data_IF_252786910025
#
_entry.id   IF_252786910025
#
_cell.length_a   1.000
_cell.length_b   1.000
_cell.length_c   1.000
_cell.angle_alpha   90.00
_cell.angle_beta   90.00
_cell.angle_gamma   90.00
#
_symmetry.space_group_name_H-M   'P 1'
#
loop_
_entity.id
_entity.type
_entity.pdbx_description
1 polymer ?
#
# COMPACT_ATOMS: atom_id res chain seq x y z
N UNK A 1 -12.06 2.49 21.98
CA UNK A 1 -13.38 2.61 22.62
C UNK A 1 -13.52 3.10 24.50
N UNK A 2 -12.51 2.23 24.80
CA UNK A 2 -12.16 2.12 26.53
C UNK A 2 -12.34 3.55 27.09
N UNK A 3 -11.60 4.41 26.46
CA UNK A 3 -11.73 6.15 26.90
C UNK A 3 -13.11 6.31 26.90
N UNK A 4 -14.56 6.20 26.05
CA UNK A 4 -15.81 6.65 26.35
C UNK A 4 -16.52 5.78 26.55
N UNK A 5 -17.41 5.85 27.94
CA UNK A 5 -17.75 5.19 28.48
C UNK A 5 -19.77 5.48 28.30
N UNK A 6 -20.26 4.29 28.10
CA UNK A 6 -21.28 3.70 27.62
C UNK A 6 -22.60 5.02 28.38
N UNK A 7 -23.58 5.92 27.47
CA UNK A 7 -24.64 5.93 28.00
C UNK A 7 -25.31 5.24 28.18
N UNK A 8 -26.60 5.26 29.01
CA UNK A 8 -27.50 4.84 29.36
C UNK A 8 -28.50 3.93 28.14
N UNK A 9 -28.43 4.64 27.18
CA UNK A 9 -29.34 4.36 25.78
C UNK A 9 -28.21 3.35 25.15
N UNK A 10 -27.11 3.59 24.82
CA UNK A 10 -25.90 2.93 24.38
C UNK A 10 -25.80 1.52 24.99
N UNK A 11 -26.22 1.54 26.48
CA UNK A 11 -25.84 0.35 27.17
C UNK A 11 -27.13 -0.82 27.19
N UNK A 12 -28.25 0.47 27.35
CA UNK A 12 -29.35 -0.87 26.58
C UNK A 12 -29.48 -1.57 25.26
N UNK A 13 -28.84 -0.66 24.33
CA UNK A 13 -28.90 -1.81 23.14
C UNK A 13 -27.59 -2.74 23.04
N UNK A 14 -26.32 -2.27 24.13
CA UNK A 14 -25.62 -3.23 23.66
C UNK A 14 -25.72 -4.94 24.86
N UNK A 15 -26.94 -4.74 25.57
CA UNK A 15 -27.02 -6.09 26.62
C UNK A 15 -28.27 -6.15 26.10
N UNK A 16 -28.97 -5.56 24.75
CA UNK A 16 -29.89 -6.57 24.15
C UNK A 16 -29.93 -7.14 23.63
N UNK A 17 -30.46 -8.90 23.51
CA UNK A 17 -29.87 -9.85 22.43
C UNK A 17 -30.86 -9.37 21.16
N UNK A 18 -31.89 -8.85 21.03
CA UNK A 18 -32.98 -8.70 19.91
C UNK A 18 -32.36 -7.31 19.28
N UNK A 19 -31.58 -6.45 19.70
CA UNK A 19 -30.78 -5.45 18.75
C UNK A 19 -29.59 -5.48 18.12
N UNK A 20 -29.84 -5.15 16.97
CA UNK A 20 -28.47 -4.94 15.98
C UNK A 20 -27.24 -4.75 16.91
N UNK A 21 -27.53 -3.82 17.72
CA UNK A 21 -26.00 -3.53 18.58
C UNK A 21 -25.17 -4.55 19.82
N UNK A 22 -26.17 -5.63 19.34
CA UNK A 22 -25.83 -6.62 20.86
C UNK A 22 -24.62 -6.89 21.17
N UNK A 23 -23.91 -6.33 21.80
CA UNK A 23 -22.38 -6.75 22.12
C UNK A 23 -21.21 -6.28 20.73
N UNK A 24 -21.90 -5.34 20.33
CA UNK A 24 -21.27 -4.25 19.24
C UNK A 24 -19.71 -3.28 20.39
N UNK A 25 -18.95 -4.16 20.52
CA UNK A 25 -17.73 -3.26 21.30
C UNK A 25 -17.43 -1.91 21.20
N UNK A 26 -17.48 -1.41 19.71
CA UNK A 26 -17.20 -0.31 19.32
C UNK A 26 -18.53 0.98 19.31
N UNK A 27 -20.13 0.70 19.96
CA UNK A 27 -20.91 0.82 20.16
C UNK A 27 -20.89 2.45 21.16
N UNK A 28 -21.30 3.48 20.00
CA UNK A 28 -21.51 4.93 20.58
C UNK A 28 -22.32 5.30 20.06
N UNK A 29 -23.05 6.73 20.68
CA UNK A 29 -23.93 8.09 19.89
C UNK A 29 -23.20 9.54 20.36
N UNK A 30 -23.96 10.65 19.73
CA UNK A 30 -23.37 11.60 19.72
C UNK A 30 -23.65 12.06 22.09
N UNK A 31 -23.54 11.31 22.77
CA UNK A 31 -23.72 11.65 23.91
C UNK A 31 -22.28 11.19 24.60
N UNK A 32 -22.16 9.91 24.58
CA UNK A 32 -21.13 9.03 24.70
C UNK A 32 -19.72 8.71 23.82
N UNK A 33 -20.08 9.23 22.48
CA UNK A 33 -19.26 8.90 21.42
C UNK A 33 -17.84 9.46 21.20
N UNK A 34 -17.21 9.52 20.02
CA UNK A 34 -16.15 10.71 19.55
C UNK A 34 -16.55 11.47 19.30
N UNK A 35 -16.41 12.80 19.19
CA UNK A 35 -16.64 13.91 18.54
C UNK A 35 -15.52 14.94 17.40
N UNK A 36 -16.28 15.13 16.70
CA UNK A 36 -15.61 15.44 15.31
C UNK A 36 -15.42 16.72 15.57
N UNK A 37 -14.16 17.50 14.78
CA UNK A 37 -13.00 18.42 15.60
C UNK A 37 -13.22 19.21 14.23
N UNK A 38 -13.39 20.35 13.79
CA UNK A 38 -12.56 21.15 12.23
C UNK A 38 -11.36 22.46 12.64
N UNK A 39 -10.03 22.47 13.08
CA UNK A 39 -9.70 23.07 12.98
C UNK A 39 -8.35 23.82 11.90
N UNK A 40 -8.03 24.86 12.44
CA UNK A 40 -6.74 25.08 11.20
C UNK A 40 -5.66 24.51 11.68
N UNK A 41 -4.75 23.59 10.24
CA UNK A 41 -3.59 23.18 10.58
C UNK A 41 -2.22 23.68 11.27
N UNK A 42 -2.00 24.58 11.01
CA UNK A 42 -1.04 25.41 11.86
C UNK A 42 -1.01 26.22 12.68
N UNK A 43 -2.27 26.84 13.59
CA UNK A 43 -2.47 27.61 14.95
C UNK A 43 -3.35 26.47 15.54
N UNK A 44 -3.80 25.16 14.98
CA UNK A 44 -5.11 23.81 15.91
C UNK A 44 -5.98 24.95 15.89
N UNK A 45 -6.43 26.52 15.95
CA UNK A 45 -7.45 26.62 16.19
C UNK A 45 -8.37 26.44 15.42
N UNK A 46 -9.80 25.80 16.60
CA UNK A 46 -11.12 25.66 16.36
C UNK A 46 -11.55 26.31 15.08
N UNK A 47 -12.17 25.39 13.96
CA UNK A 47 -13.60 26.21 12.95
C UNK A 47 -14.65 25.65 13.22
N UNK A 48 -15.74 26.71 13.64
CA UNK A 48 -17.38 25.75 13.85
C UNK A 48 -17.66 25.36 12.62
N UNK A 49 -18.61 24.33 12.63
CA UNK A 49 -19.46 24.33 11.30
C UNK A 49 -18.85 22.93 11.09
N UNK A 50 -17.98 21.97 11.66
CA UNK A 50 -17.61 20.88 11.32
C UNK A 50 -17.62 20.29 10.07
N UNK A 51 -18.62 19.24 9.47
CA UNK A 51 -18.27 18.58 7.93
C UNK A 51 -18.86 20.07 7.41
N UNK A 52 -19.95 20.66 7.76
CA UNK A 52 -20.01 21.44 6.32
C UNK A 52 -19.45 22.39 5.88
N UNK A 53 -18.63 23.19 7.42
CA UNK A 53 -17.86 24.18 6.96
C UNK A 53 -16.35 23.06 6.68
N UNK A 54 -16.09 22.03 6.67
CA UNK A 54 -15.01 21.19 5.92
C UNK A 54 -15.32 21.33 4.37
N UNK A 55 -16.45 20.65 4.32
CA UNK A 55 -16.84 20.67 2.65
C UNK A 55 -17.08 22.27 2.55
N UNK A 56 -17.32 23.46 2.54
CA UNK A 56 -17.07 24.55 2.04
C UNK A 56 -15.55 25.04 1.82
N UNK A 57 -14.85 24.57 2.78
CA UNK A 57 -13.36 25.24 2.30
C UNK A 57 -12.92 24.15 1.10
N UNK A 58 -13.26 22.67 1.44
CA UNK A 58 -12.73 22.09 0.04
C UNK A 58 -13.38 22.28 -1.08
N UNK A 59 -14.74 22.79 -1.35
CA UNK A 59 -15.04 23.41 -2.78
C UNK A 59 -14.41 24.89 -2.52
N UNK A 60 -13.90 25.78 -1.66
CA UNK A 60 -13.36 26.45 -2.00
C UNK A 60 -11.53 26.43 -2.69
N UNK A 61 -10.94 25.41 -2.80
CA UNK A 61 -9.89 24.59 -3.09
C UNK A 61 -8.80 24.88 -1.95
N UNK A 62 -9.28 24.28 -0.81
CA UNK A 62 -8.56 23.95 0.53
C UNK A 62 -8.13 22.58 0.27
N UNK A 63 -7.10 22.20 0.54
CA UNK A 63 -6.64 20.84 1.11
C UNK A 63 -6.70 20.55 2.53
N UNK A 64 -7.40 19.21 3.21
CA UNK A 64 -7.95 19.51 4.19
C UNK A 64 -7.21 17.95 4.70
N UNK A 65 -6.85 17.54 5.61
CA UNK A 65 -6.66 16.33 6.36
C UNK A 65 -7.98 15.57 6.79
N UNK A 66 -8.25 14.69 6.71
CA UNK A 66 -9.14 14.20 7.13
C UNK A 66 -8.94 12.44 7.61
N UNK A 67 -8.88 12.54 9.13
CA UNK A 67 -9.05 11.26 9.92
C UNK A 67 -10.21 10.36 9.68
N UNK A 68 -9.11 9.04 9.25
CA UNK A 68 -9.72 8.05 8.69
C UNK A 68 -10.11 6.89 9.56
N UNK A 69 -10.41 5.68 9.48
CA UNK A 69 -10.26 4.59 10.35
C UNK A 69 -8.90 4.00 10.50
N UNK A 70 -8.05 3.77 9.62
CA UNK A 70 -6.37 3.31 9.65
C UNK A 70 -5.27 4.57 9.45
N UNK A 71 -6.30 6.02 9.24
CA UNK A 71 -4.48 7.10 9.29
C UNK A 71 -5.67 7.97 8.43
N UNK A 72 -4.94 9.42 8.40
CA UNK A 72 -5.49 10.68 7.75
C UNK A 72 -5.37 10.35 6.13
N UNK A 73 -6.39 11.14 5.56
CA UNK A 73 -6.55 11.43 3.75
C UNK A 73 -6.11 12.66 3.97
N UNK A 74 -5.36 13.09 3.08
CA UNK A 74 -4.92 14.59 1.99
C UNK A 74 -6.05 14.18 1.28
N UNK A 75 -7.28 15.88 1.09
CA UNK A 75 -8.31 15.76 0.68
C UNK A 75 -8.63 16.84 0.30
N UNK A 76 -9.25 17.04 -1.80
CA UNK A 76 -9.21 18.14 -2.13
C UNK A 76 -10.18 17.81 -3.12
N UNK A 77 -10.55 19.37 -3.92
CA UNK A 77 -11.81 18.94 -4.86
C UNK A 77 -10.82 18.66 -5.91
N UNK A 78 -11.26 17.53 -6.85
CA UNK A 78 -10.13 17.05 -8.23
C UNK A 78 -11.38 17.82 -9.42
N UNK A 79 -12.05 18.49 -9.69
CA UNK A 79 -12.42 19.54 -10.48
C UNK A 79 -12.00 21.19 -10.10
N UNK A 80 -11.03 21.24 -8.96
CA UNK A 80 -9.78 22.62 -9.14
C UNK A 80 -8.70 22.13 -9.25
N UNK A 81 -8.17 22.62 -10.61
CA UNK A 81 -7.17 22.31 -10.87
C UNK A 81 -5.85 22.76 -9.97
N UNK A 82 -5.84 23.97 -9.43
CA UNK A 82 -5.29 24.44 -8.74
C UNK A 82 -4.69 23.75 -7.36
N UNK A 83 -5.79 22.80 -7.04
CA UNK A 83 -5.78 22.53 -5.57
C UNK A 83 -4.99 21.18 -5.69
N UNK A 84 -5.49 20.40 -7.40
CA UNK A 84 -4.83 19.19 -7.37
C UNK A 84 -3.32 19.49 -7.23
N UNK A 85 -2.74 20.32 -8.37
CA UNK A 85 -1.43 20.68 -8.64
C UNK A 85 -0.50 21.48 -6.86
N UNK A 86 -1.40 22.08 -6.39
CA UNK A 86 -0.96 22.15 -5.06
C UNK A 86 -0.57 21.26 -3.77
N UNK A 87 -1.49 19.92 -4.25
CA UNK A 87 -1.49 18.96 -3.63
C UNK A 87 -0.38 18.28 -4.01
N UNK A 88 0.11 18.26 -5.34
CA UNK A 88 1.21 17.30 -6.05
C UNK A 88 2.40 17.97 -5.62
N UNK A 89 2.21 19.31 -4.94
CA UNK A 89 3.85 19.70 -4.71
C UNK A 89 3.96 19.51 -3.19
N UNK A 90 2.65 18.93 -2.63
CA UNK A 90 3.23 19.04 -1.12
C UNK A 90 3.07 17.64 -1.38
N UNK A 91 2.75 16.74 -1.47
CA UNK A 91 3.08 15.51 -1.96
C UNK A 91 4.39 14.81 -2.88
N UNK A 92 4.66 15.88 -3.51
CA UNK A 92 6.47 15.63 -3.90
C UNK A 92 5.86 14.61 -5.15
N UNK A 93 4.92 14.33 -5.63
CA UNK A 93 4.30 13.50 -6.31
C UNK A 93 4.18 13.68 -7.48
N UNK A 94 4.97 13.73 -8.58
CA UNK A 94 4.71 14.77 -10.26
C UNK A 94 3.81 13.58 -10.45
N UNK A 95 3.80 12.57 -11.02
CA UNK A 95 3.12 11.68 -11.82
C UNK A 95 2.36 10.59 -11.48
N UNK A 96 2.68 9.97 -10.00
CA UNK A 96 1.81 8.68 -9.56
C UNK A 96 0.58 9.33 -9.14
N UNK A 97 -0.35 8.63 -9.24
CA UNK A 97 -1.80 8.75 -9.37
C UNK A 97 -2.61 8.93 -8.16
N UNK A 98 -3.20 10.16 -8.40
CA UNK A 98 -4.21 10.06 -6.68
C UNK A 98 -5.47 9.65 -6.41
N UNK A 99 -5.38 8.72 -5.90
CA UNK A 99 -6.96 7.89 -5.45
C UNK A 99 -7.96 9.23 -5.69
N UNK A 100 -9.00 8.83 -5.95
CA UNK A 100 -10.87 9.52 -6.01
C UNK A 100 -11.45 8.59 -4.82
N UNK A 101 -12.36 9.08 -4.12
CA UNK A 101 -13.43 8.62 -3.32
C UNK A 101 -14.57 9.75 -3.96
N UNK A 102 -15.72 8.58 -4.59
CA UNK A 102 -17.25 8.98 -5.09
C UNK A 102 -18.21 8.93 -3.90
N UNK A 103 -19.19 9.30 -4.01
CA UNK A 103 -20.45 9.38 -3.15
C UNK A 103 -21.23 7.85 -3.41
N UNK A 104 -21.14 7.60 -4.86
CA UNK A 104 -21.96 6.40 -5.14
C UNK A 104 -21.54 5.85 -6.60
N UNK A 105 -21.51 4.70 -6.95
CA UNK A 105 -21.25 3.99 -8.10
C UNK A 105 -21.64 5.10 -9.28
N UNK A 106 -22.97 5.76 -9.34
CA UNK A 106 -23.27 6.80 -10.50
C UNK A 106 -22.03 8.02 -10.69
N UNK A 107 -21.55 8.16 -9.32
CA UNK A 107 -20.83 9.11 -9.86
C UNK A 107 -19.28 8.30 -10.46
N UNK A 108 -18.93 7.40 -10.34
CA UNK A 108 -17.81 6.64 -10.48
C UNK A 108 -17.94 6.54 -11.80
N UNK A 109 -19.15 6.13 -12.52
CA UNK A 109 -19.61 5.72 -13.84
C UNK A 109 -19.31 6.88 -14.46
N UNK A 110 -19.68 8.31 -13.93
CA UNK A 110 -19.29 9.73 -14.85
C UNK A 110 -17.95 10.06 -15.42
N UNK A 111 -16.79 9.08 -14.83
CA UNK A 111 -15.00 9.33 -15.14
C UNK A 111 -15.10 7.99 -15.14
N UNK A 112 -15.08 6.65 -15.30
CA UNK A 112 -14.61 5.28 -15.58
C UNK A 112 -15.61 4.52 -15.84
N UNK A 113 -15.21 3.52 -16.49
CA UNK A 113 -16.01 2.17 -17.04
C UNK A 113 -15.95 1.55 -15.86
N UNK A 114 -17.04 0.81 -15.41
CA UNK A 114 -17.26 0.21 -14.23
C UNK A 114 -17.68 -0.83 -14.78
N UNK A 115 -16.83 -2.61 -14.97
CA UNK A 115 -17.91 -3.50 -15.05
C UNK A 115 -18.61 -4.18 -14.02
N UNK A 116 -19.35 -5.46 -14.55
CA UNK A 116 -20.12 -6.02 -12.71
C UNK A 116 -19.16 -6.29 -12.02
N UNK A 117 -17.77 -6.59 -12.10
CA UNK A 117 -16.55 -7.51 -11.40
C UNK A 117 -16.45 -6.41 -11.15
N UNK A 118 -15.95 -5.07 -11.16
CA UNK A 118 -15.19 -4.18 -10.20
C UNK A 118 -16.22 -3.38 -9.51
N UNK A 119 -17.62 -3.54 -10.15
CA UNK A 119 -18.90 -2.81 -9.40
C UNK A 119 -18.78 -3.56 -8.21
N UNK A 120 -19.20 -5.02 -8.09
CA UNK A 120 -19.03 -6.05 -6.69
C UNK A 120 -17.52 -5.79 -5.84
N UNK A 121 -16.42 -5.22 -6.79
CA UNK A 121 -15.33 -4.99 -5.43
C UNK A 121 -15.29 -3.70 -5.03
N UNK A 122 -15.96 -2.55 -5.56
CA UNK A 122 -16.09 -1.27 -4.88
C UNK A 122 -17.44 -1.70 -3.88
N UNK A 123 -18.24 -2.43 -3.63
CA UNK A 123 -19.40 -2.51 -2.79
C UNK A 123 -19.16 -3.41 -1.67
N UNK A 124 -17.80 -4.07 -1.65
CA UNK A 124 -17.45 -4.97 -0.63
C UNK A 124 -17.27 -4.18 0.64
N UNK A 125 -17.16 -4.88 1.88
CA UNK A 125 -17.18 -4.06 3.24
C UNK A 125 -16.10 -3.30 3.19
N UNK A 126 -14.99 -4.16 2.64
CA UNK A 126 -13.56 -3.96 2.52
C UNK A 126 -12.84 -2.02 1.61
N UNK A 127 -13.94 -1.95 0.33
CA UNK A 127 -14.07 -1.07 -0.12
C UNK A 127 -12.97 -0.37 -0.33
N UNK A 128 -12.41 -1.19 -1.32
CA UNK A 128 -10.58 -1.31 -1.42
C UNK A 128 -10.59 0.09 -2.75
N UNK A 129 -9.76 0.16 -3.00
CA UNK A 129 -9.04 1.10 -4.52
C UNK A 129 -9.00 0.37 -5.61
N UNK A 130 -9.81 0.79 -6.38
CA UNK A 130 -10.29 -0.30 -7.86
C UNK A 130 -9.61 0.94 -8.69
N UNK A 131 -8.41 0.00 -9.65
CA UNK A 131 -7.80 0.72 -10.75
C UNK A 131 -9.17 0.65 -11.86
N UNK A 132 -9.84 1.66 -12.38
CA UNK A 132 -11.09 1.21 -13.62
C UNK A 132 -10.52 2.20 -14.76
N UNK A 133 -10.75 1.50 -16.08
CA UNK A 133 -10.60 2.29 -16.75
C UNK A 133 -11.33 3.57 -16.68
N UNK A 134 -10.25 4.23 -17.91
CA UNK A 134 -11.26 5.66 -17.85
C UNK A 134 -11.88 6.44 -18.76
N UNK A 135 -12.74 6.89 -18.38
CA UNK A 135 -14.14 7.46 -19.65
C UNK A 135 -14.13 8.86 -19.58
N UNK A 136 -13.32 9.86 -18.74
CA UNK A 136 -12.75 10.98 -18.65
C UNK A 136 -11.66 11.43 -18.03
N UNK A 137 -10.67 12.31 -18.28
CA UNK A 137 -9.83 12.74 -17.46
C UNK A 137 -10.43 14.20 -16.61
N UNK A 138 -9.34 14.03 -15.18
CA UNK A 138 -9.51 14.51 -14.60
C UNK A 138 -8.01 15.22 -14.27
N UNK A 139 -7.98 16.81 -15.12
CA UNK A 139 -6.08 17.20 -15.17
C UNK A 139 -5.50 17.17 -13.51
N UNK A 140 -4.49 16.53 -13.90
CA UNK A 140 -3.32 15.91 -12.69
C UNK A 140 -3.97 14.83 -11.92
N UNK A 141 -4.67 13.90 -12.04
CA UNK A 141 -4.78 12.92 -11.14
C UNK A 141 -4.46 12.03 -11.24
N UNK A 142 -4.27 10.82 -12.36
CA UNK A 142 -3.58 9.94 -13.06
C UNK A 142 -2.99 10.31 -14.64
N UNK A 143 -2.14 11.47 -14.59
CA UNK A 143 -1.10 11.77 -15.98
C UNK A 143 -0.79 10.42 -16.53
N UNK A 144 -0.42 10.72 -18.30
CA UNK A 144 -0.05 9.42 -18.75
C UNK A 144 -0.38 8.15 -18.65
N UNK A 145 -2.00 7.90 -17.61
CA UNK A 145 -2.44 6.33 -17.56
C UNK A 145 -3.39 6.71 -17.89
N UNK A 146 -4.26 4.90 -18.77
CA UNK A 146 -5.83 5.15 -19.32
C UNK A 146 -6.27 4.80 -17.87
N UNK A 147 -6.04 5.01 -16.67
CA UNK A 147 -6.82 4.43 -15.62
C UNK A 147 -6.73 5.12 -14.16
N UNK A 148 -7.77 4.87 -13.61
CA UNK A 148 -7.91 5.68 -12.32
C UNK A 148 -8.74 5.29 -11.28
N UNK A 149 -7.77 5.32 -9.77
CA UNK A 149 -8.38 4.51 -8.96
C UNK A 149 -9.62 5.07 -8.18
N UNK A 150 -10.78 4.65 -8.16
CA UNK A 150 -11.43 4.94 -7.27
C UNK A 150 -12.11 4.26 -6.19
N UNK A 151 -12.39 4.82 -4.69
CA UNK A 151 -12.75 4.19 -3.41
C UNK A 151 -14.38 4.74 -3.02
N UNK A 152 -14.98 3.78 -2.81
CA UNK A 152 -16.39 4.62 -1.71
C UNK A 152 -16.34 4.78 -0.79
N UNK A 153 -17.52 5.63 -0.13
CA UNK A 153 -16.94 6.27 1.62
C UNK A 153 -17.00 4.75 2.28
N UNK A 154 -16.35 4.42 3.20
CA UNK A 154 -16.36 3.13 3.93
C UNK A 154 -16.16 4.04 5.88
N UNK A 155 -16.31 5.31 6.00
CA UNK A 155 -16.87 5.51 7.05
C UNK A 155 -18.09 6.31 7.36
N UNK A 156 -18.51 6.75 8.49
CA UNK A 156 -19.44 8.08 8.29
C UNK A 156 -19.37 9.50 8.29
N UNK A 157 -18.07 9.84 8.46
CA UNK A 157 -17.13 11.15 8.09
C UNK A 157 -16.89 11.03 6.54
N UNK A 158 -16.51 10.28 5.84
CA UNK A 158 -16.39 10.17 4.79
C UNK A 158 -18.33 10.27 4.07
N UNK A 159 -19.30 9.50 4.25
CA UNK A 159 -20.34 9.42 4.00
C UNK A 159 -20.94 11.24 3.95
N UNK A 160 -20.86 11.08 5.11
CA UNK A 160 -21.40 12.75 5.82
C UNK A 160 -21.12 13.98 4.55
N UNK A 161 -19.29 13.83 3.97
CA UNK A 161 -19.02 14.66 3.16
C UNK A 161 -18.91 14.73 2.08
N UNK A 162 -19.37 13.19 1.78
CA UNK A 162 -19.41 13.17 -0.02
C UNK A 162 -20.62 13.45 -0.10
N UNK A 163 -21.48 13.55 0.61
CA UNK A 163 -23.23 13.79 0.69
C UNK A 163 -23.37 15.53 0.01
N UNK A 164 -22.16 15.93 0.35
CA UNK A 164 -21.75 17.56 0.23
C UNK A 164 -21.16 17.61 -1.03
N UNK A 165 -19.76 17.12 -1.60
CA UNK A 165 -18.90 17.15 -2.40
C UNK A 165 -19.28 16.30 -3.55
N UNK A 166 -19.90 15.18 -3.78
CA UNK A 166 -19.85 13.83 -4.39
C UNK A 166 -18.66 13.26 -5.23
N UNK A 167 -17.86 13.92 -5.00
CA UNK A 167 -16.14 13.77 -5.64
C UNK A 167 -15.16 14.16 -4.88
N UNK A 168 -14.26 13.57 -3.81
CA UNK A 168 -13.05 14.20 -4.00
C UNK A 168 -11.51 13.35 -4.21
N UNK A 169 -10.50 14.00 -4.03
CA UNK A 169 -9.19 13.13 -4.01
C UNK A 169 -8.99 12.90 -2.48
N UNK A 170 -8.49 11.54 -2.20
CA UNK A 170 -7.95 10.81 -0.87
C UNK A 170 -7.08 10.24 -0.95
N UNK A 171 -5.75 10.69 -0.48
CA UNK A 171 -4.89 9.93 -0.84
C UNK A 171 -4.35 9.66 0.56
N UNK A 172 -3.29 9.13 0.80
CA UNK A 172 -2.51 8.72 2.29
C UNK A 172 -1.84 10.35 2.80
N UNK A 173 -2.09 10.51 4.16
CA UNK A 173 -1.63 11.54 4.63
C UNK A 173 0.02 11.59 5.18
N UNK A 174 0.95 11.73 4.30
CA UNK A 174 2.23 11.42 4.90
C UNK A 174 3.41 12.18 3.89
N UNK A 175 4.11 12.71 4.26
CA UNK A 175 5.21 13.25 3.82
C UNK A 175 5.78 12.05 2.49
N UNK A 176 6.66 12.21 1.76
CA UNK A 176 7.08 11.11 0.55
C UNK A 176 7.97 9.73 1.66
N UNK A 177 7.45 8.63 1.04
CA UNK A 177 7.67 7.75 1.77
C UNK A 177 7.51 7.49 3.45
N UNK A 178 7.23 8.14 3.83
CA UNK A 178 7.14 7.99 5.29
C UNK A 178 5.52 6.79 5.21
N UNK A 179 5.43 6.29 6.55
CA UNK A 179 4.01 5.74 7.12
C UNK A 179 3.14 6.92 7.02
N UNK A 180 1.64 6.02 6.79
CA UNK A 180 0.30 6.94 6.60
C UNK A 180 0.22 7.66 8.21
N UNK A 181 0.03 8.92 8.78
CA UNK A 181 -0.27 9.45 9.95
C UNK A 181 -1.40 8.94 10.36
N UNK A 182 -1.37 8.25 12.09
CA UNK A 182 -2.15 8.21 12.87
C UNK A 182 -2.58 8.93 13.61
N UNK A 183 -1.58 9.51 14.31
CA UNK A 183 -2.03 10.78 14.99
C UNK A 183 -1.33 12.31 14.73
N UNK A 184 -1.81 13.33 14.70
CA UNK A 184 -1.51 14.79 14.29
C UNK A 184 -0.69 15.20 14.87
N UNK A 185 0.32 14.87 15.63
CA UNK A 185 1.46 15.48 16.02
C UNK A 185 2.93 14.93 15.17
N UNK A 186 2.32 14.01 14.01
CA UNK A 186 3.17 13.30 12.84
C UNK A 186 3.36 14.29 11.43
N UNK A 187 3.36 15.39 11.98
CA UNK A 187 3.66 16.59 10.95
C UNK A 187 2.74 16.70 9.77
N UNK A 188 1.41 16.47 9.71
CA UNK A 188 0.15 16.46 8.99
C UNK A 188 -0.28 18.17 9.16
N UNK A 189 0.15 18.57 9.61
CA UNK A 189 -0.25 20.57 9.76
C UNK A 189 0.36 20.76 8.86
N UNK A 190 1.87 20.88 8.55
CA UNK A 190 2.48 21.14 7.16
C UNK A 190 1.84 20.71 5.92
N UNK A 191 1.18 19.54 6.15
CA UNK A 191 1.05 19.09 4.95
C UNK A 191 -0.75 19.72 4.00
N UNK A 192 -1.38 20.15 4.49
CA UNK A 192 -2.33 20.60 4.98
C UNK A 192 -3.20 22.19 5.02
N UNK A 193 -4.30 22.63 4.89
CA UNK A 193 -4.73 24.09 5.60
C UNK A 193 -5.41 24.05 6.38
N UNK A 194 -6.48 22.41 6.74
CA UNK A 194 -6.94 22.73 7.62
C UNK A 194 -7.20 20.80 8.08
N UNK A 195 -7.66 20.39 9.32
CA UNK A 195 -7.48 19.28 9.89
C UNK A 195 -9.29 18.88 10.57
N UNK A 196 -9.65 18.15 9.60
CA UNK A 196 -11.22 17.56 10.32
C UNK A 196 -10.98 15.81 10.93
N UNK A 197 -10.86 16.57 12.34
CA UNK A 197 -10.37 15.30 12.77
C UNK A 197 -11.78 14.86 14.06
N UNK A 198 -11.44 13.20 14.67
CA UNK A 198 -12.19 13.43 15.73
C UNK A 198 -11.08 12.61 17.14
N UNK A 199 -11.97 12.64 18.55
CA UNK A 199 -11.19 11.78 19.32
C UNK A 199 -10.99 10.58 19.94
N UNK A 200 -11.39 9.75 19.21
CA UNK A 200 -11.05 8.48 18.81
C UNK A 200 -9.72 8.36 18.08
N UNK A 201 -8.93 7.85 19.01
CA UNK A 201 -7.39 7.03 18.45
C UNK A 201 -7.75 6.15 17.61
N UNK A 202 -6.51 6.30 16.52
CA UNK A 202 -6.21 5.22 15.39
C UNK A 202 -5.00 4.34 15.98
N UNK A 203 -5.48 2.95 16.81
CA UNK A 203 -4.34 2.10 17.49
C UNK A 203 -3.19 1.47 16.33
N UNK A 204 -3.43 1.05 14.97
CA UNK A 204 -2.88 -0.11 13.86
C UNK A 204 -3.10 1.24 12.61
N UNK A 205 -2.04 1.60 12.52
CA UNK A 205 -1.83 2.20 10.93
C UNK A 205 -2.84 1.39 9.94
N UNK A 206 -3.52 1.17 8.83
CA UNK A 206 -3.94 0.85 7.38
C UNK A 206 -3.99 2.09 6.56
N UNK A 207 -3.09 1.79 5.27
CA UNK A 207 -3.55 2.25 4.31
C UNK A 207 -4.77 1.67 3.27
N UNK A 208 -5.20 2.35 2.41
CA UNK A 208 -6.15 1.73 1.84
C UNK A 208 -5.51 0.52 0.98
N UNK A 209 -6.25 -0.60 1.00
CA UNK A 209 -6.18 -1.34 -0.35
C UNK A 209 -6.55 -1.15 -1.86
N UNK A 210 -5.26 -1.43 -2.75
CA UNK A 210 -5.69 -1.12 -3.92
C UNK A 210 -5.82 -2.48 -4.50
N UNK A 211 -6.61 -2.44 -5.50
CA UNK A 211 -6.84 -3.68 -6.53
C UNK A 211 -7.48 -3.68 -7.97
N UNK A 212 -6.72 -4.27 -9.05
CA UNK A 212 -7.08 -4.04 -10.37
C UNK A 212 -8.13 -5.96 -10.95
N UNK A 213 -9.03 -5.71 -11.27
CA UNK A 213 -9.66 -7.25 -11.45
C UNK A 213 -8.67 -7.36 -12.43
N UNK A 214 -8.39 -8.70 -12.69
CA UNK A 214 -7.82 -9.79 -13.78
C UNK A 214 -8.42 -10.76 -14.20
N UNK A 215 -8.44 -11.37 -15.19
CA UNK A 215 -9.19 -12.95 -15.50
C UNK A 215 -9.93 -13.43 -14.80
N UNK A 216 -9.02 -14.07 -13.39
CA UNK A 216 -9.43 -15.06 -12.47
C UNK A 216 -10.00 -14.58 -11.01
N UNK A 217 -9.85 -13.23 -11.12
CA UNK A 217 -10.08 -12.18 -9.62
C UNK A 217 -9.21 -11.26 -9.65
N UNK A 218 -9.75 -10.38 -8.42
CA UNK A 218 -9.06 -9.19 -7.77
C UNK A 218 -7.64 -9.65 -7.47
N UNK A 219 -6.44 -9.04 -8.31
CA UNK A 219 -4.94 -8.61 -8.23
C UNK A 219 -4.98 -7.28 -7.28
N UNK A 220 -4.38 -7.92 -6.43
CA UNK A 220 -4.23 -6.71 -4.92
C UNK A 220 -2.51 -6.10 -5.65
N UNK A 221 -2.18 -4.94 -5.99
CA UNK A 221 -1.40 -4.17 -5.63
C UNK A 221 -1.18 -3.38 -4.56
N UNK A 222 -1.82 -3.58 -3.64
CA UNK A 222 -1.62 -4.00 -1.86
C UNK A 222 -2.88 -3.52 -1.04
N UNK A 223 -2.42 -4.63 -0.17
CA UNK A 223 -3.44 -5.17 0.52
C UNK A 223 -3.00 -4.66 2.34
N UNK A 224 -3.90 -4.25 1.92
CA UNK A 224 -4.44 -3.43 3.79
C UNK A 224 -5.65 -3.37 4.58
N UNK A 225 -6.09 -2.21 4.42
CA UNK A 225 -7.51 -2.06 5.14
C UNK A 225 -8.51 -3.05 4.59
N UNK A 226 -9.26 -3.57 5.09
CA UNK A 226 -10.31 -4.33 4.79
C UNK A 226 -10.02 -5.65 4.58
N UNK A 227 -8.85 -6.47 4.74
CA UNK A 227 -8.51 -7.37 4.40
C UNK A 227 -7.24 -8.12 4.91
N UNK A 228 -6.31 -7.03 5.68
CA UNK A 228 -5.60 -7.44 7.29
C UNK A 228 -6.38 -7.28 8.43
N UNK A 229 -6.51 -8.42 9.37
CA UNK A 229 -5.43 -9.35 9.57
C UNK A 229 -6.04 -10.49 8.78
N UNK A 230 -7.12 -10.41 8.10
CA UNK A 230 -7.65 -12.14 7.70
C UNK A 230 -6.78 -12.91 7.23
N UNK A 231 -6.26 -14.52 7.94
CA UNK A 231 -5.69 -15.51 7.72
C UNK A 231 -5.38 -15.69 6.56
N UNK A 232 -4.51 -16.18 5.94
CA UNK A 232 -4.71 -17.24 4.74
C UNK A 232 -4.28 -18.84 4.85
N UNK A 233 -4.56 -19.45 4.62
CA UNK A 233 -5.09 -20.95 4.63
C UNK A 233 -3.36 -21.71 4.25
N UNK A 234 -2.59 -22.20 4.95
CA UNK A 234 -1.60 -23.06 4.42
C UNK A 234 -2.38 -24.81 3.91
N UNK A 235 -1.68 -25.32 2.91
CA UNK A 235 -1.71 -26.29 2.69
C UNK A 235 -2.02 -27.70 3.40
N UNK A 236 -2.44 -28.63 4.07
CA UNK A 236 -2.47 -29.43 4.81
C UNK A 236 -0.65 -30.23 5.01
N UNK A 237 -0.07 -30.56 4.56
CA UNK A 237 0.72 -31.44 4.33
C UNK A 237 1.91 -29.87 4.43
N UNK A 238 1.83 -28.69 4.54
CA UNK A 238 3.08 -27.61 4.87
C UNK A 238 2.51 -27.66 6.60
N UNK A 239 1.55 -28.04 7.16
CA UNK A 239 1.50 -27.73 8.90
C UNK A 239 2.73 -28.15 9.04
N UNK A 240 3.03 -27.51 10.27
CA UNK A 240 4.15 -27.25 11.42
C UNK A 240 3.49 -27.06 12.64
N UNK A 241 3.98 -27.67 13.39
CA UNK A 241 3.68 -26.86 14.93
C UNK A 241 4.46 -25.77 15.40
N UNK A 242 5.65 -25.22 14.55
CA UNK A 242 6.55 -24.09 14.84
C UNK A 242 5.68 -22.80 14.21
N UNK A 243 5.85 -21.62 15.17
CA UNK A 243 5.64 -20.01 14.99
C UNK A 243 6.82 -19.80 14.00
N UNK A 244 6.60 -19.35 12.89
CA UNK A 244 7.64 -18.69 12.16
C UNK A 244 6.93 -17.25 11.86
N UNK A 245 8.13 -15.79 11.83
CA UNK A 245 8.22 -14.93 11.37
C UNK A 245 8.61 -14.86 10.12
N UNK A 246 8.26 -14.74 8.84
CA UNK A 246 8.69 -14.15 7.57
C UNK A 246 9.00 -12.38 7.60
N UNK A 247 9.75 -11.97 7.29
CA UNK A 247 10.14 -10.79 7.46
C UNK A 247 10.03 -9.81 6.16
N UNK A 248 9.90 -10.61 4.75
CA UNK A 248 9.37 -10.03 3.65
C UNK A 248 10.88 -9.92 3.03
N UNK A 249 10.82 -8.56 2.03
CA UNK A 249 11.71 -8.01 1.21
C UNK A 249 12.35 -6.83 1.86
N UNK A 250 12.39 -5.40 1.16
CA UNK A 250 12.71 -4.30 1.94
C UNK A 250 12.03 -2.93 1.00
N UNK A 251 11.31 -3.00 0.02
CA UNK A 251 10.54 -2.34 -0.50
C UNK A 251 8.99 -3.09 -0.37
N UNK A 252 8.45 -2.06 -0.36
CA UNK A 252 6.63 -2.78 -0.70
C UNK A 252 6.32 -3.05 0.44
N UNK A 253 7.08 -3.85 2.08
CA UNK A 253 7.27 -4.76 2.71
C UNK A 253 5.95 -5.43 3.28
N UNK A 254 5.87 -6.44 3.74
CA UNK A 254 4.89 -6.45 4.50
C UNK A 254 5.64 -8.04 5.33
N UNK A 255 5.11 -7.93 6.43
CA UNK A 255 5.37 -9.30 7.46
C UNK A 255 4.36 -9.57 7.67
N UNK A 256 5.21 -11.32 7.56
CA UNK A 256 4.28 -12.38 8.03
C UNK A 256 4.51 -12.94 9.46
N UNK A 257 3.40 -14.09 9.97
CA UNK A 257 3.21 -15.08 11.06
C UNK A 257 2.87 -16.36 10.36
N UNK A 258 3.40 -17.29 11.02
CA UNK A 258 2.58 -18.57 10.49
C UNK A 258 2.30 -18.90 12.38
N UNK A 259 1.19 -19.80 11.83
CA UNK A 259 0.75 -20.59 13.48
C UNK A 259 -0.40 -21.33 12.98
N UNK A 260 -0.71 -22.69 13.27
CA UNK A 260 -1.60 -23.22 13.13
C UNK A 260 -2.43 -23.27 12.09
N UNK A 261 -1.24 -23.72 10.85
CA UNK A 261 -1.88 -23.76 9.26
C UNK A 261 -2.20 -22.42 8.95
N UNK A 262 -1.93 -21.67 9.29
CA UNK A 262 -2.86 -19.76 8.74
C UNK A 262 -1.52 -19.25 8.48
N UNK A 263 -1.33 -18.30 7.65
CA UNK A 263 -0.18 -17.41 7.60
C UNK A 263 -1.25 -15.88 7.93
N UNK A 264 -0.28 -15.22 8.06
CA UNK A 264 -1.08 -14.19 8.72
C UNK A 264 -0.33 -12.37 8.70
N UNK A 265 -0.42 -12.22 7.02
CA UNK A 265 0.21 -11.09 6.63
C UNK A 265 -0.05 -9.48 7.07
N UNK A 266 0.96 -8.99 7.47
CA UNK A 266 0.64 -6.97 7.63
C UNK A 266 -0.22 -6.48 6.94
N UNK A 267 -0.54 -5.05 6.98
CA UNK A 267 -0.42 -4.41 6.20
C UNK A 267 0.78 -4.14 5.69
N UNK A 268 0.45 -3.34 4.77
CA UNK A 268 1.83 -2.09 3.82
C UNK A 268 2.84 -1.62 4.96
N UNK A 269 3.71 -1.63 4.64
CA UNK A 269 4.69 -1.25 5.36
C UNK A 269 5.35 0.03 4.69
N UNK A 270 5.36 -0.29 3.54
CA UNK A 270 6.92 1.01 3.01
C UNK A 270 8.23 0.38 2.45
N UNK A 271 8.95 1.68 2.17
CA UNK A 271 10.03 1.18 1.85
C UNK A 271 11.19 1.16 3.29
N UNK A 272 11.58 -0.06 3.82
CA UNK A 272 11.95 0.14 5.23
C UNK A 272 13.49 0.86 4.95
N UNK A 273 13.88 1.25 4.16
CA UNK A 273 15.32 2.13 4.18
C UNK A 273 14.63 3.48 4.76
N UNK A 274 13.56 3.76 4.75
CA UNK A 274 13.10 5.56 5.97
C UNK A 274 13.18 4.55 7.21
N UNK A 275 13.84 5.60 8.10
CA UNK A 275 13.72 5.33 9.17
C UNK A 275 12.38 4.67 9.69
N UNK A 276 11.45 5.74 9.53
CA UNK A 276 10.03 5.72 10.00
C UNK A 276 9.14 4.37 9.89
N UNK A 277 9.49 4.11 8.64
CA UNK A 277 8.71 2.36 8.12
C UNK A 277 9.68 1.34 9.01
N UNK A 278 10.75 1.32 8.77
CA UNK A 278 11.66 0.46 10.02
C UNK A 278 11.14 0.16 11.38
N UNK A 279 10.67 1.73 11.84
CA UNK A 279 9.52 1.85 13.42
C UNK A 279 8.87 1.10 13.47
N UNK A 280 8.03 1.35 12.06
CA UNK A 280 6.47 0.98 11.84
C UNK A 280 6.69 -0.14 11.88
N UNK A 281 7.67 -1.26 10.86
CA UNK A 281 7.84 -2.53 11.21
C UNK A 281 7.98 -3.24 12.08
N UNK A 282 9.09 -2.46 12.95
CA UNK A 282 9.40 -2.93 14.47
C UNK A 282 7.84 -3.45 15.33
N UNK A 283 7.65 -2.11 15.27
CA UNK A 283 5.73 -1.67 16.02
C UNK A 283 4.76 -3.21 15.19
N UNK A 284 4.90 -3.50 14.22
CA UNK A 284 3.78 -4.51 13.59
C UNK A 284 4.32 -5.95 13.92
N UNK A 285 5.08 -5.77 13.89
CA UNK A 285 5.78 -7.17 14.71
C UNK A 285 5.86 -7.55 15.63
N UNK A 286 5.72 -6.64 16.60
CA UNK A 286 5.13 -6.68 18.20
C UNK A 286 3.68 -6.72 18.41
N UNK A 287 3.18 -6.14 17.35
CA UNK A 287 1.33 -5.89 17.53
C UNK A 287 1.23 -7.26 16.86
N UNK A 288 1.44 -8.47 16.15
CA UNK A 288 1.10 -9.36 15.58
C UNK A 288 1.17 -10.45 16.74
N UNK A 289 2.81 -10.25 16.79
CA UNK A 289 2.78 -11.54 17.97
C UNK A 289 2.34 -11.38 19.08
N UNK A 290 1.62 -10.46 19.54
CA UNK A 290 0.94 -10.07 20.96
C UNK A 290 -0.87 -10.08 20.22
N UNK A 291 -1.45 -10.14 19.43
CA UNK A 291 -2.74 -9.64 18.80
C UNK A 291 -3.14 -11.67 18.08
N UNK A 292 -1.59 -12.41 17.92
CA UNK A 292 -2.57 -13.85 17.68
C UNK A 292 -1.58 -14.64 18.39
N UNK A 293 -1.14 -14.15 19.59
CA UNK A 293 -0.22 -14.92 20.39
C UNK A 293 1.25 -15.96 19.89
N UNK A 294 1.51 -15.47 18.78
CA UNK A 294 2.77 -16.00 18.57
C UNK A 294 3.86 -15.79 18.94
N UNK A 295 4.66 -16.68 18.82
CA UNK A 295 6.08 -16.83 19.91
C UNK A 295 7.08 -17.41 18.34
N UNK A 296 7.59 -17.16 17.54
CA UNK A 296 8.30 -17.62 16.56
C UNK A 296 9.63 -18.26 17.06
N UNK A 297 9.46 -19.52 16.20
CA UNK A 297 11.10 -20.66 16.44
C UNK A 297 11.65 -20.18 15.52
N UNK A 298 11.69 -19.64 14.37
CA UNK A 298 12.23 -19.55 13.39
C UNK A 298 11.87 -18.32 12.76
N UNK A 299 12.84 -17.79 12.16
CA UNK A 299 12.49 -16.21 11.45
C UNK A 299 13.20 -16.71 9.79
N UNK A 300 12.36 -15.88 8.92
CA UNK A 300 12.86 -15.80 7.19
C UNK A 300 12.74 -14.64 6.81
N UNK A 301 13.60 -14.69 5.95
CA UNK A 301 13.98 -13.02 5.27
C UNK A 301 14.37 -13.54 3.85
N UNK A 302 14.36 -12.25 2.70
CA UNK A 302 15.05 -12.76 1.96
C UNK A 302 16.72 -12.90 1.66
N UNK A 303 17.08 -13.32 1.00
CA UNK A 303 18.50 -13.77 0.41
C UNK A 303 19.52 -12.49 0.50
N UNK A 304 19.14 -11.18 0.39
CA UNK A 304 20.03 -10.17 0.32
C UNK A 304 20.75 -9.98 1.46
N UNK A 305 21.83 -10.00 1.46
CA UNK A 305 22.59 -9.82 2.63
C UNK A 305 22.39 -8.42 3.55
N UNK A 306 22.15 -7.34 2.90
CA UNK A 306 22.18 -5.57 2.79
C UNK A 306 21.49 -5.69 3.03
N UNK A 307 19.71 -6.31 3.03
CA UNK A 307 18.16 -5.44 3.50
C UNK A 307 18.08 -5.48 5.24
N UNK A 308 17.34 -4.36 5.72
CA UNK A 308 17.04 -3.95 7.67
C UNK A 308 16.74 -5.50 7.35
N UNK A 309 15.55 -6.48 6.94
CA UNK A 309 14.72 -7.40 7.05
C UNK A 309 16.08 -8.62 7.67
N UNK A 310 17.07 -8.84 6.54
CA UNK A 310 17.87 -9.70 6.74
C UNK A 310 18.60 -9.06 8.27
N UNK A 311 19.29 -8.19 8.04
CA UNK A 311 20.18 -7.56 9.48
C UNK A 311 19.11 -8.14 10.64
N UNK A 312 17.66 -7.12 10.32
CA UNK A 312 16.93 -7.64 11.75
C UNK A 312 16.96 -9.42 12.25
N UNK A 313 16.55 -10.11 10.77
CA UNK A 313 16.49 -11.87 11.32
C UNK A 313 17.80 -12.00 12.39
N UNK A 314 19.16 -11.87 11.54
CA UNK A 314 20.15 -11.81 12.32
C UNK A 314 20.53 -11.35 13.88
N UNK A 315 19.77 -10.46 14.27
CA UNK A 315 19.77 -9.58 15.23
C UNK A 315 18.74 -10.72 16.51
N UNK A 316 17.89 -11.44 16.52
CA UNK A 316 16.92 -11.61 16.95
C UNK A 316 17.54 -13.20 17.78
N UNK A 317 18.51 -13.70 17.28
CA UNK A 317 18.68 -14.88 17.94
C UNK A 317 18.69 -16.09 17.76
N UNK A 318 17.72 -16.27 16.11
CA UNK A 318 16.41 -17.56 16.20
C UNK A 318 17.38 -17.72 14.83
N UNK A 319 16.96 -19.47 14.77
CA UNK A 319 17.27 -20.05 13.68
C UNK A 319 16.33 -19.45 12.60
N UNK A 320 17.72 -18.95 11.39
CA UNK A 320 17.57 -17.93 10.30
C UNK A 320 17.53 -18.60 9.06
N UNK A 321 16.15 -18.93 8.23
CA UNK A 321 16.11 -19.17 6.94
C UNK A 321 15.73 -17.91 5.99
N UNK A 322 17.04 -18.60 4.78
CA UNK A 322 17.12 -17.33 3.92
C UNK A 322 16.20 -17.89 2.50
N UNK A 323 15.48 -17.35 1.99
CA UNK A 323 14.56 -17.75 0.32
C UNK A 323 14.84 -16.66 -0.66
N UNK A 324 15.52 -17.18 -1.61
CA UNK A 324 15.81 -15.90 -2.54
C UNK A 324 14.36 -15.32 -2.86
N UNK A 325 14.57 -14.50 -3.86
CA UNK A 325 13.25 -13.13 -3.84
C UNK A 325 12.35 -13.82 -4.91
N UNK A 326 12.63 -14.39 -6.09
CA UNK A 326 12.15 -14.86 -6.96
C UNK A 326 11.15 -16.04 -6.78
N UNK A 327 11.70 -17.07 -6.33
CA UNK A 327 11.49 -18.05 -5.80
C UNK A 327 10.12 -17.84 -4.50
N UNK A 328 10.40 -16.89 -3.64
CA UNK A 328 9.38 -16.42 -2.75
C UNK A 328 8.15 -15.63 -3.88
N UNK A 329 8.89 -15.25 -4.69
CA UNK A 329 7.22 -14.54 -5.40
C UNK A 329 6.37 -15.55 -6.06
N UNK A 330 7.06 -16.93 -6.65
CA UNK A 330 6.71 -17.98 -7.11
C UNK A 330 5.83 -18.93 -5.76
N UNK A 331 6.65 -19.09 -4.59
CA UNK A 331 5.98 -19.60 -3.34
C UNK A 331 4.73 -19.09 -3.59
N UNK A 332 4.52 -17.87 -3.28
CA UNK A 332 3.26 -17.48 -2.70
C UNK A 332 1.55 -17.26 -3.61
N UNK A 333 2.39 -17.69 -5.39
CA UNK A 333 1.47 -18.23 -5.94
C UNK A 333 0.64 -19.49 -5.58
N UNK A 334 1.76 -20.56 -5.43
CA UNK A 334 1.64 -22.00 -4.72
C UNK A 334 0.55 -22.05 -3.49
N UNK A 335 0.84 -21.01 -2.90
CA UNK A 335 0.31 -21.38 -1.41
C UNK A 335 -1.04 -20.44 -1.41
N UNK A 336 -1.35 -19.63 -2.34
CA UNK A 336 -2.65 -18.82 -2.96
C UNK A 336 -3.40 -19.58 -3.38
N UNK A 337 -2.79 -20.44 -4.74
CA UNK A 337 -3.36 -21.71 -5.54
C UNK A 337 -3.97 -23.30 -4.37
N UNK A 338 -3.04 -22.98 -3.42
CA UNK A 338 -3.33 -24.54 -2.84
C UNK A 338 -2.39 -25.84 -3.20
N UNK A 339 -1.53 -25.39 -4.15
CA UNK A 339 -0.71 -26.45 -4.85
C UNK A 339 -0.26 -27.45 -4.28
N UNK A 340 -0.77 -28.63 -4.47
CA UNK A 340 -0.28 -30.28 -3.83
C UNK A 340 1.31 -30.36 -3.54
N UNK A 341 1.99 -30.71 -2.59
CA UNK A 341 3.42 -30.93 -2.36
C UNK A 341 3.97 -32.22 -3.58
N UNK A 342 4.73 -31.83 -3.67
CA UNK A 342 6.21 -32.28 -4.61
C UNK A 342 5.36 -32.15 -6.55
N UNK A 343 4.20 -31.44 -6.59
CA UNK A 343 4.02 -31.24 -7.76
C UNK A 343 4.95 -29.71 -8.20
N UNK A 344 6.01 -30.43 -9.07
CA UNK A 344 6.42 -29.19 -9.95
C UNK A 344 6.12 -28.07 -10.68
N UNK A 345 6.13 -26.93 -11.07
CA UNK A 345 5.38 -25.90 -11.54
C UNK A 345 6.44 -25.23 -12.36
N UNK A 346 6.38 -24.58 -13.67
CA UNK A 346 7.07 -23.66 -14.13
C UNK A 346 6.79 -22.22 -13.69
N UNK A 347 7.72 -21.53 -12.87
CA UNK A 347 7.20 -20.00 -12.32
C UNK A 347 7.65 -19.05 -12.89
N UNK A 348 7.17 -18.42 -13.26
CA UNK A 348 7.95 -17.25 -14.16
C UNK A 348 7.72 -15.93 -13.24
N UNK A 349 8.81 -15.48 -12.91
CA UNK A 349 9.16 -14.25 -11.84
C UNK A 349 9.98 -13.16 -12.86
N UNK A 350 8.92 -11.66 -13.37
CA UNK A 350 9.50 -10.59 -13.53
C UNK A 350 9.41 -9.53 -12.65
N UNK A 351 10.32 -9.22 -12.31
CA UNK A 351 10.41 -7.78 -11.48
C UNK A 351 11.89 -7.01 -12.26
N UNK A 352 11.74 -6.27 -10.84
CA UNK A 352 12.61 -4.74 -11.14
C UNK A 352 14.16 -5.39 -10.58
N UNK A 353 14.67 -5.62 -9.69
CA UNK A 353 15.72 -6.31 -8.92
C UNK A 353 15.47 -7.02 -7.45
N UNK A 354 15.82 -8.44 -7.72
CA UNK A 354 16.08 -9.51 -6.56
C UNK A 354 17.42 -10.20 -6.89
N UNK A 355 17.86 -10.05 -5.32
CA UNK A 355 19.11 -10.44 -5.31
C UNK A 355 18.99 -12.14 -5.89
N UNK A 356 19.98 -12.40 -6.27
CA UNK A 356 20.59 -13.89 -7.18
C UNK A 356 21.18 -15.06 -6.26
N UNK A 357 21.35 -16.03 -6.20
CA UNK A 357 22.10 -17.20 -5.54
C UNK A 357 23.41 -17.08 -6.01
N UNK A 358 24.06 -16.38 -7.12
CA UNK A 358 25.33 -15.97 -7.53
C UNK A 358 25.68 -15.12 -7.18
N UNK A 359 25.30 -13.88 -6.47
CA UNK A 359 25.33 -12.53 -6.23
C UNK A 359 25.01 -11.77 -7.10
N UNK A 360 24.09 -12.39 -8.57
CA UNK A 360 24.20 -11.08 -9.59
C UNK A 360 22.57 -10.23 -9.20
N UNK A 361 22.04 -9.88 -9.77
CA UNK A 361 20.55 -8.80 -10.42
C UNK A 361 19.93 -9.89 -11.06
N UNK A 362 19.04 -10.58 -10.24
CA UNK A 362 17.59 -11.13 -11.10
C UNK A 362 16.72 -10.41 -11.29
N UNK A 363 15.60 -10.62 -12.18
CA UNK A 363 14.53 -9.61 -12.80
C UNK A 363 13.55 -10.38 -14.05
N UNK A 364 14.07 -11.57 -14.37
CA UNK A 364 13.61 -12.11 -15.48
C UNK A 364 13.34 -13.88 -15.55
N UNK A 365 13.39 -14.41 -14.50
CA UNK A 365 13.23 -15.45 -14.10
C UNK A 365 12.43 -16.87 -14.33
N UNK A 366 12.90 -17.89 -15.24
CA UNK A 366 11.93 -19.04 -15.29
C UNK A 366 12.90 -20.20 -14.14
N UNK A 367 11.71 -20.03 -13.33
CA UNK A 367 11.88 -21.22 -12.39
C UNK A 367 11.18 -22.27 -12.43
N UNK A 368 11.98 -23.95 -12.50
CA UNK A 368 10.72 -24.98 -11.97
C UNK A 368 11.05 -25.48 -10.88
N UNK A 369 10.23 -25.51 -9.85
CA UNK A 369 9.95 -25.74 -8.78
C UNK A 369 8.98 -26.10 -8.01
N UNK A 370 8.76 -26.28 -6.61
CA UNK A 370 7.86 -27.03 -6.12
C UNK A 370 8.24 -26.09 -4.47
N UNK A 371 7.60 -26.87 -3.52
CA UNK A 371 7.70 -26.18 -2.09
C UNK A 371 9.22 -26.46 -1.59
N UNK A 372 9.76 -27.02 -1.70
CA UNK A 372 11.04 -27.24 -1.23
C UNK A 372 12.53 -26.85 -1.79
N UNK A 373 12.16 -26.61 -3.20
CA UNK A 373 13.16 -26.60 -4.28
C UNK A 373 13.09 -25.67 -5.39
N UNK A 374 13.67 -24.94 -5.93
CA UNK A 374 13.81 -24.72 -7.12
C UNK A 374 15.00 -24.84 -8.18
N UNK A 375 14.87 -24.43 -9.26
CA UNK A 375 16.19 -24.58 -10.69
C UNK A 375 15.69 -23.83 -11.45
N UNK A 376 16.66 -22.80 -11.51
CA UNK A 376 16.67 -21.37 -12.38
C UNK A 376 16.81 -22.05 -14.16
N UNK A 377 15.75 -22.48 -14.95
CA UNK A 377 15.88 -23.25 -16.34
C UNK A 377 15.70 -22.17 -17.30
N UNK A 378 15.85 -21.25 -17.32
CA UNK A 378 16.18 -19.80 -18.22
C UNK A 378 15.85 -18.33 -17.59
N UNK A 379 16.30 -17.53 -18.01
CA UNK A 379 16.70 -16.16 -17.98
C UNK A 379 17.14 -15.00 -18.79
N UNK A 380 16.52 -13.97 -18.83
CA UNK A 380 17.40 -12.87 -19.85
C UNK A 380 18.47 -12.70 -19.45
N UNK A 381 19.12 -12.87 -20.88
CA UNK A 381 20.86 -12.19 -20.97
C UNK A 381 21.19 -10.89 -19.83
N UNK A 382 21.92 -11.09 -19.00
CA UNK A 382 22.31 -10.17 -17.98
C UNK A 382 22.88 -8.71 -18.83
N UNK A 383 22.39 -8.08 -18.73
CA UNK A 383 23.36 -6.47 -18.92
C UNK A 383 24.02 -5.64 -18.23
N UNK A 384 24.46 -5.28 -18.01
CA UNK A 384 25.29 -4.11 -16.92
C UNK A 384 24.23 -3.34 -16.93
N UNK A 385 24.18 -2.82 -15.21
CA UNK A 385 23.82 -2.23 -14.62
C UNK A 385 24.06 -0.89 -14.28
N UNK A 386 24.52 0.32 -15.39
CA UNK A 386 25.83 1.18 -14.87
C UNK A 386 25.02 2.47 -13.90
N UNK A 387 25.33 2.68 -12.75
CA UNK A 387 25.38 3.16 -11.80
C UNK A 387 23.90 2.93 -10.54
N UNK A 388 23.80 1.41 -10.98
CA UNK A 388 23.12 0.80 -9.70
C UNK A 388 21.90 1.50 -9.85
N UNK A 389 21.22 2.02 -8.24
CA UNK A 389 19.91 2.36 -8.04
C UNK A 389 19.86 3.81 -9.23
N UNK A 390 21.02 4.36 -9.61
CA UNK A 390 20.59 5.63 -10.39
C UNK A 390 19.70 4.86 -11.48
N UNK A 391 20.32 3.57 -12.47
CA UNK A 391 19.54 3.42 -13.62
C UNK A 391 18.10 3.13 -13.49
N UNK A 392 17.26 2.45 -11.91
CA UNK A 392 16.25 3.01 -11.64
C UNK A 392 15.52 3.96 -11.66
N UNK A 393 15.97 5.47 -11.95
CA UNK A 393 16.09 6.47 -11.90
C UNK A 393 16.05 7.90 -12.68
N UNK A 394 16.83 7.26 -13.69
CA UNK A 394 17.29 7.25 -14.77
C UNK A 394 17.42 6.22 -16.18
N UNK A 395 16.18 6.15 -16.37
CA UNK A 395 16.02 4.79 -17.53
C UNK A 395 17.13 4.60 -18.57
N UNK A 396 17.39 6.17 -19.27
CA UNK A 396 18.41 6.35 -20.33
C UNK A 396 19.75 5.78 -20.37
N UNK A 397 20.19 5.33 -18.91
CA UNK A 397 21.25 4.19 -18.84
C UNK A 397 20.97 2.98 -19.19
N UNK A 398 20.00 2.40 -18.74
CA UNK A 398 19.26 0.86 -19.15
C UNK A 398 19.39 0.82 -20.75
N UNK A 399 18.58 1.90 -21.01
CA UNK A 399 18.38 1.93 -22.55
C UNK A 399 19.73 1.95 -23.34
N UNK A 400 20.96 2.90 -23.01
CA UNK A 400 22.17 2.69 -23.43
C UNK A 400 22.77 1.63 -23.50
N UNK A 401 22.85 0.65 -22.45
CA UNK A 401 23.41 -0.33 -22.06
C UNK A 401 23.11 -1.54 -23.03
N UNK A 402 21.28 -1.31 -22.90
CA UNK A 402 20.77 -2.28 -24.12
C UNK A 402 21.15 -2.19 -25.52
N UNK A 403 21.22 -0.88 -25.97
CA UNK A 403 21.68 -0.57 -27.06
C UNK A 403 23.13 -0.74 -27.58
N UNK A 404 23.71 -0.93 -26.09
CA UNK A 404 25.79 -0.70 -26.66
C UNK A 404 25.92 -1.86 -26.86
N UNK A 405 24.98 -3.71 -25.73
CA UNK A 405 25.02 -4.80 -25.81
C UNK A 405 24.87 -4.99 -27.56
N UNK A 406 23.36 -4.32 -27.90
CA UNK A 406 22.98 -4.88 -29.12
C UNK A 406 24.02 -4.58 -30.73
N UNK A 407 24.21 -3.15 -30.47
CA UNK A 407 24.75 -3.03 -31.66
C UNK A 407 26.52 -2.36 -31.37
N UNK A 408 26.94 -2.50 -30.19
CA UNK A 408 28.43 -2.49 -30.17
C UNK A 408 28.52 -0.88 -30.06
N UNK A 409 29.78 -0.55 -30.49
CA UNK A 409 30.56 0.65 -30.74
C UNK A 409 29.57 1.44 -31.60
N UNK A 410 28.41 1.39 -32.36
CA UNK A 410 27.50 2.07 -33.18
C UNK A 410 26.34 2.28 -32.76
N UNK A 411 25.93 2.70 -31.55
CA UNK A 411 24.96 2.81 -30.90
C UNK A 411 24.55 3.82 -31.59
N UNK A 412 23.07 3.59 -32.01
CA UNK A 412 21.86 4.37 -33.07
C UNK A 412 21.38 5.74 -32.61
N UNK A 413 21.73 6.82 -33.33
CA UNK A 413 21.13 8.23 -32.66
C UNK A 413 19.58 7.99 -32.48
N UNK A 414 19.18 8.25 -31.41
CA UNK A 414 17.83 7.93 -30.55
C UNK A 414 17.30 9.36 -30.46
N UNK A 415 16.32 10.51 -30.79
CA UNK A 415 16.11 11.57 -30.68
C UNK A 415 15.64 11.54 -28.68
N UNK A 416 15.24 10.12 -28.09
CA UNK A 416 15.54 10.57 -26.71
C UNK A 416 16.24 10.73 -25.88
N UNK A 417 17.57 9.94 -26.41
CA UNK A 417 18.81 10.34 -25.63
C UNK A 417 19.84 11.39 -26.27
N UNK A 418 19.53 12.33 -27.55
CA UNK A 418 19.98 12.99 -27.67
C UNK A 418 19.41 14.55 -26.37
N UNK A 419 18.59 14.13 -25.73
CA UNK A 419 18.13 14.69 -24.59
C UNK A 419 18.83 14.79 -23.81
N UNK A 420 19.33 13.90 -23.57
CA UNK A 420 20.66 13.57 -22.06
C UNK A 420 22.35 14.06 -22.81
N UNK A 421 22.98 14.75 -21.53
CA UNK A 421 24.06 15.36 -21.44
C UNK A 421 25.08 14.37 -22.12
N UNK A 422 25.53 14.58 -23.60
CA UNK A 422 27.02 13.96 -23.69
C UNK A 422 27.62 13.42 -22.85
N UNK A 423 28.21 14.16 -22.29
CA UNK A 423 29.17 14.19 -21.61
C UNK A 423 28.63 12.59 -20.06
N UNK A 424 27.58 12.54 -19.96
CA UNK A 424 26.78 11.84 -19.02
C UNK A 424 26.66 10.49 -20.13
N UNK A 425 26.22 10.30 -21.01
CA UNK A 425 26.28 9.50 -21.94
C UNK A 425 27.16 8.46 -21.92
N UNK A 426 28.56 9.46 -22.11
CA UNK A 426 29.80 9.29 -22.63
C UNK A 426 30.57 8.61 -21.34
N UNK A 427 30.37 9.18 -20.64
CA UNK A 427 30.46 8.39 -18.61
C UNK A 427 30.11 6.64 -18.55
N UNK A 428 28.69 6.75 -18.94
CA UNK A 428 27.82 5.54 -18.89
C UNK A 428 28.38 4.52 -19.96
N UNK A 429 28.71 4.58 -20.94
CA UNK A 429 29.24 3.94 -21.98
C UNK A 429 30.80 3.41 -21.48
N UNK A 430 31.65 4.29 -20.24
CA UNK A 430 32.67 3.22 -20.17
C UNK A 430 32.95 2.61 -19.22
N UNK A 431 32.12 2.57 -18.29
CA UNK A 431 31.32 1.66 -17.50
C UNK A 431 31.13 0.53 -17.55
#
# INVERSE_FOLDING_TARGET
>A
MAGFEMCRDCRREYEDPTDRRYHAQPIACPVCGPRVTLKEARSGKHIPGGVEAAAGLIRKGRILAVKGLGGFHLVCDPRRPGAVRRLRVIKERKRKPLALMARDIATVEEFAYVSPAERRELLTAGRPIVLLRKKKDLPGISPHLDEIGFMLPYTPLHHLLLERLGLIVATSSNPKDAPIAKDENEGIGRLCDFILTHDRPIQTRADDSVLKLARDGPLFLRRARGYVPYPQRVPAHLHIPEHILALGGELKDTVSVYKNGYVITSQFLGDLDEYQNFRYFEETIAHLERLFDVRPRVVVSDLHPHFRTTRYAQRLGLPHLQVQHHYAHVLAVLLEHQIPAGQKVLGVAFDGYGYGQDGGAWGGEFLLCDYSSFTRIAHFRPVPLPGGDRAAREPWRMALAYLREAFGEKVPALPSLEKVDRHKRDLVLRM
#
